data_IF_391497412182
#
_entry.id   IF_391497412182
#
_cell.length_a   1.000
_cell.length_b   1.000
_cell.length_c   1.000
_cell.angle_alpha   90.00
_cell.angle_beta   90.00
_cell.angle_gamma   90.00
#
_symmetry.space_group_name_H-M   'P 1'
#
loop_
_entity.id
_entity.type
_entity.pdbx_description
1 polymer ?
#
# COMPACT_ATOMS: atom_id res chain seq x y z
N UNK A 1 -6.03 26.14 -14.20
CA UNK A 1 -5.60 24.90 -14.08
C UNK A 1 -5.44 24.39 -12.96
N UNK A 2 -6.52 22.87 -12.75
CA UNK A 2 -6.04 22.21 -11.69
C UNK A 2 -4.97 21.67 -11.55
N UNK A 3 -3.96 21.50 -10.37
CA UNK A 3 -3.25 20.99 -10.88
C UNK A 3 -2.95 18.98 -11.16
N UNK A 4 -1.51 19.21 -11.78
CA UNK A 4 -1.58 17.59 -12.38
C UNK A 4 -0.25 17.15 -11.95
N UNK A 5 -0.17 15.88 -11.42
CA UNK A 5 0.44 15.15 -10.92
C UNK A 5 1.28 14.46 -11.84
N UNK A 6 2.86 14.17 -11.86
CA UNK A 6 3.45 13.42 -12.94
C UNK A 6 3.64 12.90 -12.03
N UNK A 7 4.01 11.38 -12.14
CA UNK A 7 4.40 10.31 -11.41
C UNK A 7 5.75 9.73 -12.44
N UNK A 8 6.61 9.45 -11.86
CA UNK A 8 8.02 9.07 -12.72
C UNK A 8 8.41 7.25 -12.04
N UNK A 9 8.10 6.83 -13.20
CA UNK A 9 8.18 5.49 -13.55
C UNK A 9 7.32 4.65 -13.76
N UNK A 10 7.28 3.31 -14.17
CA UNK A 10 6.17 2.38 -13.88
C UNK A 10 6.23 1.60 -12.82
N UNK A 11 7.16 1.70 -12.01
CA UNK A 11 7.47 0.99 -10.27
C UNK A 11 7.63 2.44 -9.48
N UNK A 12 6.72 2.26 -8.70
CA UNK A 12 6.68 3.63 -8.07
C UNK A 12 7.29 3.21 -6.20
N UNK A 13 8.40 4.06 -6.11
CA UNK A 13 8.68 3.62 -5.28
C UNK A 13 8.54 5.24 -3.67
N UNK A 14 7.44 4.60 -3.51
CA UNK A 14 7.35 5.55 -2.64
C UNK A 14 7.08 7.03 -2.64
N UNK A 15 7.15 7.44 -3.97
CA UNK A 15 6.69 9.18 -4.54
C UNK A 15 7.79 9.74 -5.11
N UNK A 16 9.03 8.49 -4.76
CA UNK A 16 9.91 8.85 -5.28
C UNK A 16 9.67 9.78 -7.54
N UNK A 17 10.79 10.74 -7.29
CA UNK A 17 10.01 11.35 -9.00
C UNK A 17 8.16 11.66 -9.00
N UNK A 18 7.68 11.76 -7.85
CA UNK A 18 5.85 12.36 -8.10
C UNK A 18 6.03 13.86 -7.62
N UNK A 19 6.02 14.74 -8.71
CA UNK A 19 5.55 16.19 -8.89
C UNK A 19 4.26 17.08 -9.00
N UNK A 20 3.48 17.82 -7.77
CA UNK A 20 2.90 18.66 -8.28
C UNK A 20 3.00 19.26 -9.39
N UNK A 21 1.96 19.32 -10.86
CA UNK A 21 2.52 20.14 -11.72
C UNK A 21 1.15 21.46 -11.18
N UNK A 22 1.51 22.43 -11.48
CA UNK A 22 0.71 23.96 -11.04
C UNK A 22 0.55 24.96 -12.27
N UNK A 23 1.43 24.68 -13.32
CA UNK A 23 1.69 25.85 -14.27
C UNK A 23 2.07 24.75 -15.82
N UNK A 24 1.77 24.91 -16.66
CA UNK A 24 2.39 24.47 -18.37
C UNK A 24 3.68 24.72 -18.30
N UNK A 25 4.56 25.70 -17.78
CA UNK A 25 6.13 25.61 -17.67
C UNK A 25 6.69 24.49 -16.72
N UNK A 26 6.42 24.62 -15.65
CA UNK A 26 6.34 23.46 -14.85
C UNK A 26 6.19 21.66 -15.60
N UNK A 27 5.08 21.71 -16.27
CA UNK A 27 5.16 20.65 -17.08
C UNK A 27 5.46 20.39 -18.09
N UNK A 28 6.23 21.25 -18.86
CA UNK A 28 7.04 21.33 -19.60
C UNK A 28 8.15 20.73 -19.45
N UNK A 29 8.97 21.53 -17.88
CA UNK A 29 10.20 21.14 -17.02
C UNK A 29 10.27 19.34 -16.83
N UNK A 30 9.38 19.33 -16.26
CA UNK A 30 8.94 17.86 -15.63
C UNK A 30 9.00 16.66 -16.91
N UNK A 31 8.47 17.31 -17.90
CA UNK A 31 8.48 16.23 -18.80
C UNK A 31 9.74 15.89 -19.78
N UNK A 32 11.06 16.88 -19.64
CA UNK A 32 12.19 16.13 -19.70
C UNK A 32 13.10 15.98 -18.47
N UNK A 33 12.49 16.38 -17.43
CA UNK A 33 13.61 16.22 -15.96
C UNK A 33 12.91 14.43 -15.84
N UNK A 34 12.30 14.29 -15.94
CA UNK A 34 11.67 12.96 -15.86
C UNK A 34 11.68 11.25 -16.85
N UNK A 35 12.43 10.86 -16.14
CA UNK A 35 12.38 9.61 -17.22
C UNK A 35 11.06 9.09 -17.63
N UNK A 36 10.65 8.91 -18.72
CA UNK A 36 9.22 8.26 -19.17
C UNK A 36 8.17 8.57 -18.27
N UNK A 37 7.72 9.63 -18.12
CA UNK A 37 6.88 10.43 -17.15
C UNK A 37 5.03 9.85 -17.54
N UNK A 38 4.72 9.63 -16.28
CA UNK A 38 3.26 9.70 -16.43
C UNK A 38 2.69 11.05 -16.12
N UNK A 39 2.00 11.58 -16.55
CA UNK A 39 1.13 12.67 -16.38
C UNK A 39 -0.55 12.11 -15.45
N UNK A 40 -0.72 12.48 -14.57
CA UNK A 40 -1.91 12.11 -13.87
C UNK A 40 -2.78 13.63 -13.48
N UNK A 41 -4.01 12.88 -13.28
CA UNK A 41 -4.97 13.91 -12.56
C UNK A 41 -4.37 14.29 -11.05
N UNK A 42 -4.34 15.60 -10.68
CA UNK A 42 -4.22 16.08 -9.37
C UNK A 42 -5.28 15.67 -8.75
N UNK A 43 -5.46 14.70 -7.33
CA UNK A 43 -6.45 13.86 -6.53
C UNK A 43 -6.22 15.24 -5.53
N UNK A 44 -7.30 16.21 -5.65
CA UNK A 44 -7.24 16.78 -4.02
C UNK A 44 -8.47 16.61 -3.31
N UNK A 45 -8.09 15.06 -2.25
CA UNK A 45 -9.08 14.53 -1.22
C UNK A 45 -8.27 13.73 -0.27
N UNK A 46 -8.89 13.10 1.27
CA UNK A 46 -8.26 12.48 1.78
C UNK A 46 -7.55 11.10 0.98
N UNK A 47 -6.36 10.55 1.47
CA UNK A 47 -5.91 9.43 0.82
C UNK A 47 -6.53 8.23 1.90
N UNK A 48 -6.47 6.64 1.68
CA UNK A 48 -6.91 5.54 2.12
C UNK A 48 -6.11 4.79 1.69
N UNK A 49 -5.87 3.89 2.31
CA UNK A 49 -5.17 2.44 1.89
C UNK A 49 -5.92 1.48 2.01
N UNK A 50 -6.74 0.24 1.34
CA UNK A 50 -7.52 -0.49 1.38
C UNK A 50 -6.91 -1.99 1.39
N UNK A 51 -6.75 -2.22 2.86
CA UNK A 51 -5.71 -3.91 2.88
C UNK A 51 -6.86 -4.71 2.99
N UNK A 52 -6.55 -5.64 1.44
CA UNK A 52 -7.47 -6.98 1.11
C UNK A 52 -6.71 -8.05 0.97
N UNK A 53 -7.31 -9.20 1.69
CA UNK A 53 -6.86 -10.80 1.21
C UNK A 53 -7.79 -11.28 0.45
N UNK A 54 -7.42 -12.27 -0.78
CA UNK A 54 -8.02 -12.49 -1.57
C UNK A 54 -7.42 -13.99 -1.38
N UNK A 55 -8.61 -14.91 -1.34
CA UNK A 55 -8.16 -16.73 -1.55
C UNK A 55 -7.42 -16.75 -2.48
N UNK A 56 -7.12 -18.39 -2.60
CA UNK A 56 -6.52 -18.51 -4.11
C UNK A 56 -7.96 -18.92 -5.13
N UNK A 57 -8.47 -18.63 -5.03
CA UNK A 57 -9.96 -18.40 -5.95
C UNK A 57 -10.23 -17.40 -6.40
N UNK A 58 -9.40 -16.14 -5.80
CA UNK A 58 -9.86 -14.84 -5.87
C UNK A 58 -10.87 -13.94 -5.02
N UNK A 59 -11.45 -14.34 -4.51
CA UNK A 59 -12.44 -14.24 -3.91
C UNK A 59 -12.00 -12.99 -1.97
N UNK A 60 -12.45 -11.98 -2.30
CA UNK A 60 -11.96 -11.45 -1.12
C UNK A 60 -12.88 -12.33 0.60
N UNK A 61 -11.23 -11.94 1.57
CA UNK A 61 -11.97 -12.71 2.62
C UNK A 61 -11.78 -11.44 3.68
N UNK A 62 -10.96 -10.45 3.38
CA UNK A 62 -10.94 -9.45 4.79
C UNK A 62 -10.76 -8.13 3.28
N UNK A 63 -11.57 -6.78 3.73
CA UNK A 63 -11.09 -5.83 3.39
C UNK A 63 -11.22 -4.70 4.40
N UNK A 64 -9.91 -4.04 4.63
CA UNK A 64 -9.68 -2.80 5.95
C UNK A 64 -9.56 -1.67 4.94
N UNK A 65 -10.24 -0.86 5.15
CA UNK A 65 -10.38 0.84 4.69
C UNK A 65 -9.33 1.46 5.86
N UNK A 66 -8.16 2.34 5.66
CA UNK A 66 -7.61 3.02 6.56
C UNK A 66 -7.04 4.70 6.44
N UNK A 67 -7.61 5.63 6.85
CA UNK A 67 -6.79 6.86 6.17
C UNK A 67 -5.84 7.39 6.43
N UNK A 68 -5.01 7.70 5.88
CA UNK A 68 -3.58 7.90 5.97
C UNK A 68 -3.47 9.45 6.15
N UNK A 69 -3.33 9.77 7.59
CA UNK A 69 -3.34 11.25 7.93
C UNK A 69 -1.93 11.92 8.41
N UNK A 70 -0.86 11.22 8.34
CA UNK A 70 0.61 11.86 8.06
C UNK A 70 1.33 10.26 7.26
N UNK A 71 1.58 10.86 6.11
CA UNK A 71 2.66 9.86 5.53
C UNK A 71 4.42 10.75 5.70
N UNK A 72 5.15 9.28 5.90
CA UNK A 72 6.17 10.25 5.77
C UNK A 72 6.84 8.75 5.05
N UNK A 73 8.01 9.33 3.98
CA UNK A 73 8.39 8.34 2.80
C UNK A 73 7.56 7.40 2.23
N UNK A 74 6.65 7.54 2.20
CA UNK A 74 5.57 7.01 1.30
C UNK A 74 4.72 5.97 2.14
N UNK A 75 5.55 5.92 3.52
CA UNK A 75 4.47 5.11 4.48
C UNK A 75 3.77 6.11 5.70
N UNK A 76 2.37 5.48 5.91
CA UNK A 76 1.65 5.57 7.24
C UNK A 76 2.29 6.21 8.38
N UNK A 77 2.55 7.27 8.72
CA UNK A 77 3.26 7.25 10.33
C UNK A 77 1.86 7.63 10.86
N UNK A 78 0.86 8.16 10.78
CA UNK A 78 -0.25 8.70 11.51
C UNK A 78 -1.54 8.51 10.66
N UNK A 79 -2.56 7.32 11.22
CA UNK A 79 -3.95 7.40 10.74
C UNK A 79 -4.22 6.05 11.43
N UNK A 80 -5.90 6.10 10.92
CA UNK A 80 -7.00 5.45 11.37
C UNK A 80 -7.07 4.34 10.76
N UNK A 81 -7.94 3.12 10.69
CA UNK A 81 -9.19 2.53 10.45
C UNK A 81 -10.33 3.36 10.29
N UNK A 82 -11.14 2.89 8.99
CA UNK A 82 -12.63 3.44 9.04
C UNK A 82 -13.47 2.70 8.28
N UNK A 83 -14.49 2.09 8.90
CA UNK A 83 -15.35 1.33 8.36
C UNK A 83 -16.42 2.41 7.23
N UNK A 84 -16.13 2.57 6.00
CA UNK A 84 -16.86 3.22 5.40
C UNK A 84 -17.10 1.96 4.09
N UNK A 85 -18.75 1.63 4.08
CA UNK A 85 -19.16 0.92 3.17
C UNK A 85 -18.43 1.52 1.42
N UNK A 86 -18.62 2.54 1.31
CA UNK A 86 -17.91 2.90 -0.37
C UNK A 86 -16.85 2.41 -0.38
N UNK A 87 -15.48 2.44 0.50
CA UNK A 87 -14.37 2.12 0.43
C UNK A 87 -14.00 0.60 -0.11
N UNK A 88 -15.02 -0.28 1.44
CA UNK A 88 -15.17 -1.28 1.22
C UNK A 88 -15.33 -2.06 -0.33
N UNK A 89 -16.57 -1.42 -0.87
CA UNK A 89 -17.28 -1.84 -1.97
C UNK A 89 -15.70 -1.65 -2.87
N UNK A 90 -15.44 -0.55 -3.04
CA UNK A 90 -14.10 0.01 -4.04
C UNK A 90 -13.13 -1.34 -3.81
N UNK A 91 -12.65 -1.78 -2.79
CA UNK A 91 -12.19 -3.48 -2.54
C UNK A 91 -12.76 -4.50 -3.13
N UNK A 92 -14.03 -4.49 -2.92
CA UNK A 92 -14.91 -5.68 -3.90
C UNK A 92 -14.83 -5.65 -5.11
N UNK A 93 -14.37 -4.56 -5.67
CA UNK A 93 -14.92 -3.97 -7.21
C UNK A 93 -13.30 -4.35 -7.52
N UNK A 94 -12.28 -3.91 -6.95
CA UNK A 94 -10.86 -4.30 -7.63
C UNK A 94 -10.85 -5.83 -7.58
N UNK A 95 -11.23 -6.82 -6.26
CA UNK A 95 -11.00 -8.15 -6.02
C UNK A 95 -11.76 -8.70 -7.36
N UNK A 96 -12.88 -8.20 -7.76
CA UNK A 96 -13.74 -8.61 -8.81
C UNK A 96 -13.05 -8.46 -10.86
N UNK A 97 -12.26 -7.17 -9.94
CA UNK A 97 -11.94 -6.88 -11.71
C UNK A 97 -10.85 -7.76 -11.52
N UNK A 98 -9.93 -7.62 -11.27
CA UNK A 98 -8.15 -8.67 -11.25
C UNK A 98 -8.52 -9.47 -10.65
N UNK A 99 -7.42 -10.71 -11.08
CA UNK A 99 -7.06 -12.09 -10.93
C UNK A 99 -6.55 -11.81 -9.82
N UNK A 100 -6.68 -11.46 -8.70
CA UNK A 100 -5.89 -10.96 -7.35
C UNK A 100 -6.07 -12.44 -6.56
N UNK A 101 -4.68 -12.82 -5.65
CA UNK A 101 -4.63 -13.83 -4.64
C UNK A 101 -4.01 -13.26 -3.57
N UNK A 102 -4.05 -13.74 -2.70
CA UNK A 102 -3.06 -13.15 -1.12
C UNK A 102 -3.16 -11.65 -0.93
N UNK A 103 -2.34 -11.23 -0.32
CA UNK A 103 -2.87 -9.70 0.17
C UNK A 103 -2.46 -8.90 -0.47
N UNK A 104 -2.79 -7.94 -0.77
CA UNK A 104 -3.16 -6.65 -2.03
C UNK A 104 -3.96 -5.15 -1.16
N UNK A 105 -2.82 -4.27 -1.36
CA UNK A 105 -3.61 -2.65 -1.07
C UNK A 105 -3.53 -2.24 -1.82
N UNK A 106 -5.00 -1.68 -1.96
CA UNK A 106 -5.30 -0.36 -2.71
C UNK A 106 -4.96 0.78 -2.37
N UNK A 107 -4.74 1.69 -3.08
CA UNK A 107 -4.71 3.15 -2.61
C UNK A 107 -5.56 3.83 -3.43
N UNK A 108 -6.16 4.75 -2.66
CA UNK A 108 -7.35 5.45 -3.88
C UNK A 108 -7.23 7.27 -3.10
N UNK A 109 -8.26 8.08 -3.12
CA UNK A 109 -7.89 9.48 -2.94
C UNK A 109 -9.88 9.75 -2.97
N UNK A 110 -10.53 10.09 -1.84
CA UNK A 110 -11.67 10.68 -1.85
C UNK A 110 -11.91 11.89 -2.50
N UNK A 111 -12.23 12.21 -3.31
CA UNK A 111 -12.63 13.57 -4.52
C UNK A 111 -13.94 13.57 -4.53
N UNK A 112 -14.51 14.61 -3.76
CA UNK A 112 -16.00 15.31 -3.69
C UNK A 112 -16.86 13.70 -3.07
N UNK A 113 -16.69 13.10 -2.32
CA UNK A 113 -17.20 11.99 -1.55
C UNK A 113 -17.05 10.88 -2.42
N UNK A 114 -16.31 10.78 -3.67
CA UNK A 114 -16.25 9.65 -4.78
C UNK A 114 -14.87 9.06 -4.69
N UNK A 115 -14.38 7.74 -4.32
CA UNK A 115 -12.95 7.31 -4.33
C UNK A 115 -12.45 6.74 -5.70
N UNK A 116 -11.36 7.21 -6.06
CA UNK A 116 -10.73 7.26 -7.08
C UNK A 116 -9.47 6.76 -6.89
N UNK A 117 -9.40 5.78 -7.20
CA UNK A 117 -7.98 4.50 -7.28
C UNK A 117 -7.14 5.40 -8.15
N UNK A 118 -5.64 5.53 -7.53
CA UNK A 118 -4.28 5.68 -8.26
C UNK A 118 -3.49 4.56 -8.37
N UNK A 119 -3.42 3.62 -7.46
CA UNK A 119 -2.52 2.69 -7.11
C UNK A 119 -3.20 1.53 -6.45
N UNK A 120 -2.80 0.18 -7.03
CA UNK A 120 -2.79 -1.65 -7.38
C UNK A 120 -1.63 -1.58 -6.22
N UNK A 121 -0.94 -2.07 -5.34
CA UNK A 121 -0.04 -2.72 -5.12
C UNK A 121 -0.41 -4.50 -4.02
N UNK A 122 0.38 -5.84 -5.21
CA UNK A 122 0.05 -7.03 -4.65
C UNK A 122 0.54 -7.36 -3.77
N UNK A 123 1.10 -6.93 -2.68
CA UNK A 123 1.39 -6.88 -1.30
C UNK A 123 0.84 -6.24 0.24
N UNK A 124 1.59 -6.79 0.83
CA UNK A 124 1.10 -6.24 2.25
C UNK A 124 1.29 -4.56 2.16
N UNK A 125 0.71 -3.95 2.55
CA UNK A 125 0.72 -2.34 3.21
C UNK A 125 1.58 -1.90 4.20
N UNK A 126 2.90 -1.13 4.34
CA UNK A 126 3.31 -0.79 5.20
C UNK A 126 2.44 -0.46 6.85
N UNK A 127 1.25 -0.15 6.45
CA UNK A 127 0.54 0.07 7.58
C UNK A 127 -0.40 -1.26 8.17
N UNK A 128 0.12 -2.54 7.63
CA UNK A 128 -0.54 -3.53 7.91
C UNK A 128 -0.44 -3.72 9.61
N UNK A 129 0.48 -2.99 10.64
CA UNK A 129 0.33 -3.29 11.61
C UNK A 129 -1.21 -2.75 12.53
N UNK A 130 -1.63 -1.68 11.65
CA UNK A 130 -2.86 -0.94 12.11
C UNK A 130 -4.14 -1.59 11.60
N UNK A 131 -3.90 -2.72 10.57
CA UNK A 131 -4.87 -3.39 10.52
C UNK A 131 -4.79 -4.76 11.02
N UNK A 132 -3.94 -5.20 11.62
CA UNK A 132 -4.11 -6.55 12.32
C UNK A 132 -4.33 -5.74 14.04
N UNK A 133 -3.79 -4.80 14.15
CA UNK A 133 -4.29 -4.54 15.52
C UNK A 133 -5.94 -3.85 15.55
N UNK A 134 -6.60 -3.57 14.63
CA UNK A 134 -7.97 -3.50 14.81
C UNK A 134 -8.45 -4.78 14.56
N UNK A 135 -7.91 -5.99 14.85
CA UNK A 135 -8.37 -7.39 14.55
C UNK A 135 -8.60 -7.83 13.08
N UNK A 136 -8.15 -7.05 12.36
CA UNK A 136 -8.15 -7.81 10.95
C UNK A 136 -6.65 -8.78 10.54
N UNK A 137 -5.93 -9.61 11.58
CA UNK A 137 -5.27 -10.26 11.08
C UNK A 137 -4.48 -11.04 9.55
N UNK A 138 -4.46 -9.98 8.64
CA UNK A 138 -5.16 -10.85 7.24
C UNK A 138 -3.30 -11.69 6.91
N UNK A 139 -2.17 -11.22 7.92
CA UNK A 139 -1.38 -12.59 7.82
C UNK A 139 -1.28 -14.01 8.26
N UNK A 140 -2.03 -14.15 9.68
CA UNK A 140 -2.67 -14.99 9.95
C UNK A 140 -3.40 -15.81 9.47
N UNK A 141 -4.52 -14.95 8.45
CA UNK A 141 -5.72 -15.95 7.43
C UNK A 141 -4.82 -16.28 6.34
N UNK A 142 -4.20 -15.34 5.72
CA UNK A 142 -2.93 -15.91 4.50
C UNK A 142 -2.23 -17.31 4.90
N UNK A 143 -1.72 -17.50 5.96
CA UNK A 143 -0.95 -18.96 6.38
C UNK A 143 -1.83 -19.78 6.60
N UNK A 144 -3.03 -19.36 7.11
CA UNK A 144 -4.06 -20.73 7.03
C UNK A 144 -4.53 -21.08 6.00
N UNK A 145 -5.00 -19.86 4.73
CA UNK A 145 -5.07 -20.62 3.85
C UNK A 145 -4.01 -21.14 2.39
N UNK A 146 -2.68 -20.75 3.07
CA UNK A 146 -1.89 -21.51 2.35
C UNK A 146 -1.69 -22.57 2.79
N UNK A 147 -1.48 -23.67 4.11
CA UNK A 147 -2.18 -24.56 4.91
C UNK A 147 -3.12 -24.82 4.14
N UNK A 148 -3.99 -24.70 3.25
CA UNK A 148 -5.72 -25.51 2.85
C UNK A 148 -6.85 -25.29 3.40
N UNK A 149 -6.32 -24.34 4.85
CA UNK A 149 -7.19 -24.08 5.60
C UNK A 149 -8.81 -22.98 4.75
N UNK A 150 -9.98 -23.04 5.31
CA UNK A 150 -10.68 -22.63 4.97
C UNK A 150 -11.14 -21.11 6.05
N UNK A 151 -10.84 -19.72 5.44
CA UNK A 151 -11.32 -18.59 6.11
C UNK A 151 -12.67 -17.93 5.83
N UNK A 152 -13.40 -17.95 6.65
CA UNK A 152 -14.83 -17.51 6.00
C UNK A 152 -14.56 -15.94 5.70
N UNK A 153 -15.92 -15.31 5.56
CA UNK A 153 -15.65 -13.65 5.33
C UNK A 153 -15.41 -13.05 6.34
N UNK A 154 -14.52 -12.26 6.84
CA UNK A 154 -13.76 -11.08 7.21
C UNK A 154 -14.10 -9.58 7.05
N UNK A 155 -15.05 -9.94 6.07
CA UNK A 155 -15.10 -8.01 5.47
C UNK A 155 -16.23 -7.26 6.76
N UNK A 156 -15.49 -6.40 6.77
CA UNK A 156 -16.24 -5.50 7.76
C UNK A 156 -16.16 -5.95 9.26
N UNK A 157 -15.66 -7.00 9.47
CA UNK A 157 -14.56 -7.55 10.88
C UNK A 157 -13.79 -6.68 11.56
N UNK A 158 -13.60 -6.11 11.70
CA UNK A 158 -12.62 -5.29 12.41
C UNK A 158 -13.15 -3.84 13.05
N UNK A 159 -12.37 -3.66 14.15
CA UNK A 159 -12.46 -1.90 14.83
C UNK A 159 -12.48 -0.94 14.30
N UNK A 160 -13.22 -0.45 14.12
CA UNK A 160 -13.35 1.32 13.23
C UNK A 160 -13.10 1.86 14.49
N UNK A 161 -12.00 3.43 13.43
CA UNK A 161 -11.31 4.68 14.81
C UNK A 161 -10.76 3.73 14.84
N UNK A 162 -9.79 3.04 14.94
CA UNK A 162 -8.42 2.44 15.89
C UNK A 162 -7.52 3.78 15.08
N UNK A 163 -6.89 4.24 16.24
CA UNK A 163 -5.50 4.65 15.52
C UNK A 163 -4.24 4.52 15.76
N UNK A 164 -3.30 4.68 14.65
CA UNK A 164 -1.85 4.08 15.16
C UNK A 164 -1.21 5.62 15.06
N UNK A 165 -0.30 5.58 15.75
CA UNK A 165 0.56 6.59 15.56
C UNK A 165 2.47 5.93 15.92
N UNK A 166 3.30 6.07 14.66
CA UNK A 166 4.43 5.33 14.72
C UNK A 166 5.65 6.69 15.49
N UNK A 167 6.21 5.92 16.14
CA UNK A 167 7.61 6.88 16.64
C UNK A 167 9.04 6.14 16.42
N UNK A 168 9.99 6.77 16.13
CA UNK A 168 11.24 6.23 16.16
C UNK A 168 11.95 6.48 17.36
N UNK A 169 12.73 5.24 17.71
CA UNK A 169 13.63 5.15 18.94
C UNK A 169 15.16 5.56 18.37
N UNK A 170 15.61 5.39 18.95
CA UNK A 170 17.34 4.95 18.97
C UNK A 170 17.91 4.08 19.58
N UNK A 171 18.46 2.99 19.49
CA UNK A 171 19.49 2.01 20.38
C UNK A 171 20.34 2.34 20.00
N UNK A 172 21.67 2.44 21.32
CA UNK A 172 22.32 2.64 21.34
C UNK A 172 23.97 1.40 21.85
N UNK A 173 24.70 1.29 20.61
CA UNK A 173 24.96 -0.05 21.12
C UNK A 173 26.83 -0.05 20.58
N UNK A 174 27.58 -0.14 21.95
CA UNK A 174 29.26 -0.24 21.77
C UNK A 174 29.29 -1.25 20.27
N UNK A 175 30.67 -0.95 20.29
CA UNK A 175 31.27 -1.93 18.87
C UNK A 175 31.29 -3.71 19.23
N UNK A 176 31.23 -4.02 20.46
CA UNK A 176 31.17 -5.49 20.79
C UNK A 176 30.08 -6.02 20.02
N UNK A 177 28.81 -4.89 20.74
CA UNK A 177 27.53 -5.44 20.50
C UNK A 177 27.04 -5.61 19.12
N UNK A 178 27.64 -4.31 18.08
CA UNK A 178 27.70 -4.25 16.79
C UNK A 178 27.98 -5.66 15.80
N UNK A 179 29.36 -6.46 16.60
CA UNK A 179 30.17 -7.20 15.98
C UNK A 179 29.20 -8.24 16.09
N UNK A 180 28.32 -8.81 16.96
CA UNK A 180 27.44 -9.86 16.81
C UNK A 180 26.58 -9.99 15.77
N UNK A 181 25.72 -8.66 15.39
CA UNK A 181 24.96 -8.64 14.29
C UNK A 181 26.11 -9.27 12.82
N UNK A 182 25.19 -10.33 12.61
CA UNK A 182 25.82 -10.50 11.34
C UNK A 182 25.42 -9.76 9.96
N UNK A 183 25.85 -9.77 9.36
CA UNK A 183 25.23 -8.76 7.59
C UNK A 183 24.29 -9.96 7.32
N UNK A 184 23.16 -10.06 6.88
CA UNK A 184 22.53 -10.98 6.20
C UNK A 184 23.09 -10.77 4.77
N UNK A 185 23.74 -11.44 4.35
CA UNK A 185 24.23 -11.86 3.09
C UNK A 185 22.78 -11.14 2.08
N UNK A 186 22.65 -10.42 1.05
CA UNK A 186 22.03 -10.75 0.08
C UNK A 186 22.63 -12.55 -0.68
N UNK A 187 21.39 -13.27 -0.37
CA UNK A 187 20.90 -14.66 -0.76
C UNK A 187 20.84 -14.22 -2.71
N UNK A 188 22.33 -14.99 -3.36
CA UNK A 188 22.88 -14.31 -4.30
C UNK A 188 21.37 -15.14 -5.28
N UNK A 189 20.98 -14.28 -6.27
CA UNK A 189 20.03 -14.66 -7.07
C UNK A 189 20.39 -15.95 -8.17
N UNK A 190 20.03 -17.07 -8.20
CA UNK A 190 20.14 -18.24 -8.47
C UNK A 190 19.79 -17.31 -10.10
N UNK A 191 20.73 -17.19 -10.75
CA UNK A 191 20.50 -16.98 -12.79
C UNK A 191 19.94 -18.54 -12.78
N UNK A 192 18.95 -18.32 -12.94
CA UNK A 192 18.14 -19.47 -13.76
C UNK A 192 19.11 -19.69 -15.02
N UNK A 193 20.01 -21.13 -15.22
CA UNK A 193 20.61 -21.10 -16.56
C UNK A 193 19.50 -21.24 -17.55
N UNK A 194 19.85 -20.59 -18.38
CA UNK A 194 19.57 -21.25 -19.93
C UNK A 194 19.38 -22.59 -19.95
N UNK A 195 19.04 -23.26 -20.10
CA UNK A 195 18.95 -24.62 -20.97
C UNK A 195 18.25 -24.58 -22.42
N UNK A 196 19.25 -24.42 -23.58
CA UNK A 196 19.50 -24.50 -24.94
C UNK A 196 18.03 -25.53 -25.44
#
# INVERSE_FOLDING_TARGET
VTGVQTCALPICRGGIGAFPIRSARELDFFLDYVDNPVVQEYLDGREYTIDILCDGSGRPVSIVPRERVVIRAGVIDRGRTVADDRLIDVGRAVARALPLRGPVNVQCRVVDGQPIIFEVNPRFSGGIPLTIAAGADIPRWLVELTLGRRVGSRIGQFTDQMWMTSYETSIFLDQAQIADVQPVEPRASQARGEAA
#
